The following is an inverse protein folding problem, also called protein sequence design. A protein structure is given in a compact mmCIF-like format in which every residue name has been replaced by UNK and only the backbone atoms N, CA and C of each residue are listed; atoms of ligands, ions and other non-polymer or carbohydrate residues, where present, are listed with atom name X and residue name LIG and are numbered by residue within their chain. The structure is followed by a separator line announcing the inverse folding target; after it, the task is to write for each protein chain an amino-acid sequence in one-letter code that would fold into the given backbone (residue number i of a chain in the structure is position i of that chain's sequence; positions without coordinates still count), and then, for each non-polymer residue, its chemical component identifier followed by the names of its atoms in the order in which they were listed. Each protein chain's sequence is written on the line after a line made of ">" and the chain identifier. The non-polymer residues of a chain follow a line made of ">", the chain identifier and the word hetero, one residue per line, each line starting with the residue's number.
data_IF_934064265333
#
_entry.id   IF_934064265333
#
_cell.length_a   1.000
_cell.length_b   1.000
_cell.length_c   1.000
_cell.angle_alpha   90.00
_cell.angle_beta   90.00
_cell.angle_gamma   90.00
#
_symmetry.space_group_name_H-M   'P 1'
#
loop_
_entity.id
_entity.type
_entity.pdbx_description
1 polymer ?
#
# COMPACT_ATOMS: atom_id res chain seq x y z
N UNK A 1 15.83 10.37 10.44
CA UNK A 1 15.29 8.51 10.78
C UNK A 1 13.55 8.68 10.45
N UNK A 2 13.58 8.87 11.51
CA UNK A 2 11.33 9.01 11.36
C UNK A 2 10.91 10.19 9.94
N UNK A 3 11.76 10.70 9.74
CA UNK A 3 11.08 11.30 8.28
C UNK A 3 11.10 10.29 6.90
N UNK A 4 12.21 9.86 7.05
CA UNK A 4 12.06 8.72 5.79
C UNK A 4 11.19 7.33 6.38
N UNK A 5 11.05 7.19 7.39
CA UNK A 5 9.73 6.22 7.48
C UNK A 5 8.47 6.93 7.35
N UNK A 6 8.23 8.14 7.54
CA UNK A 6 6.80 8.64 7.25
C UNK A 6 6.75 9.01 5.70
N UNK A 7 7.87 9.05 4.77
CA UNK A 7 7.40 9.04 3.83
C UNK A 7 7.38 7.66 2.93
N UNK A 8 8.32 6.60 3.97
CA UNK A 8 7.98 5.04 3.20
C UNK A 8 6.52 4.75 3.50
N UNK A 9 5.97 5.52 4.14
CA UNK A 9 4.46 4.92 5.09
C UNK A 9 3.71 5.38 3.94
N UNK A 10 3.84 6.93 3.61
CA UNK A 10 2.51 7.86 2.81
C UNK A 10 2.61 7.08 0.85
N UNK A 11 4.28 6.78 0.53
CA UNK A 11 4.46 6.60 -0.66
C UNK A 11 3.69 5.09 -0.80
N UNK A 12 4.37 4.31 0.53
CA UNK A 12 3.40 2.60 0.47
C UNK A 12 1.63 2.67 0.51
N UNK A 13 1.32 3.61 1.28
CA UNK A 13 -0.02 3.76 1.07
C UNK A 13 -0.98 3.96 -0.31
N UNK A 14 -0.38 5.36 -0.63
CA UNK A 14 -0.18 5.85 -2.14
C UNK A 14 -0.44 4.82 -3.15
N UNK A 15 0.32 3.73 -3.15
CA UNK A 15 0.50 2.75 -4.18
C UNK A 15 -0.56 1.70 -4.31
N UNK A 16 -0.40 1.61 -2.35
CA UNK A 16 -1.45 0.24 -1.68
C UNK A 16 -3.00 0.51 -2.58
N UNK A 17 -3.17 1.90 -2.57
CA UNK A 17 -4.48 2.31 -2.47
C UNK A 17 -4.70 2.63 -4.29
N UNK A 18 -3.81 2.87 -5.19
CA UNK A 18 -3.64 2.88 -6.60
C UNK A 18 -3.44 1.79 -7.40
N UNK A 19 -3.22 0.76 -6.80
CA UNK A 19 -3.07 -0.52 -7.08
C UNK A 19 -4.34 -1.20 -7.34
N UNK A 20 -5.36 -1.31 -5.41
CA UNK A 20 -6.20 -1.54 -5.43
C UNK A 20 -7.57 -0.97 -6.32
N UNK A 21 -7.90 0.69 -6.38
CA UNK A 21 -8.32 1.31 -7.72
C UNK A 21 -8.14 0.52 -9.16
N UNK A 22 -6.52 0.21 -9.58
CA UNK A 22 -6.59 -0.55 -11.29
C UNK A 22 -7.01 -1.68 -10.60
N UNK A 23 -6.97 -2.67 -9.84
CA UNK A 23 -7.12 -4.09 -9.83
C UNK A 23 -8.61 -4.18 -10.26
N UNK A 24 -8.90 -3.11 -8.95
CA UNK A 24 -11.00 -3.25 -9.37
C UNK A 24 -11.55 -2.63 -10.74
N UNK A 25 -10.71 -1.94 -11.38
CA UNK A 25 -10.90 -1.25 -12.39
C UNK A 25 -11.08 -2.74 -13.55
N UNK A 26 -9.66 -3.35 -13.77
CA UNK A 26 -9.56 -4.29 -14.62
C UNK A 26 -10.46 -5.46 -14.35
N UNK A 27 -11.17 -5.98 -12.89
CA UNK A 27 -11.88 -6.84 -12.45
C UNK A 27 -13.47 -6.36 -13.34
N UNK A 28 -13.56 -5.04 -13.88
CA UNK A 28 -14.73 -4.41 -14.63
C UNK A 28 -16.15 -4.23 -13.24
N UNK A 29 -15.24 -3.95 -11.94
CA UNK A 29 -16.49 -3.48 -11.09
C UNK A 29 -15.55 -2.17 -10.31
N UNK A 30 -16.79 -1.67 -9.63
CA UNK A 30 -16.12 -0.26 -8.99
C UNK A 30 -16.12 -0.38 -7.62
N UNK A 31 -15.23 0.54 -6.98
CA UNK A 31 -14.93 0.51 -5.32
C UNK A 31 -16.29 0.38 -4.60
N UNK A 32 -17.54 0.90 -4.71
CA UNK A 32 -18.63 0.68 -4.09
C UNK A 32 -19.35 -0.95 -3.94
N UNK A 33 -19.15 -1.84 -5.20
CA UNK A 33 -19.86 -2.89 -5.35
C UNK A 33 -18.66 -3.63 -4.66
N UNK A 34 -17.36 -3.33 -4.83
CA UNK A 34 -16.19 -4.26 -4.18
C UNK A 34 -16.60 -3.87 -2.80
N UNK A 35 -16.46 -3.06 -1.97
CA UNK A 35 -17.02 -2.86 -0.90
C UNK A 35 -15.92 -2.13 -0.17
N UNK A 36 -16.48 -1.08 1.10
CA UNK A 36 -15.53 -0.59 1.48
C UNK A 36 -14.40 -1.30 2.26
N UNK A 37 -14.84 -2.04 3.28
CA UNK A 37 -14.11 -3.37 3.89
C UNK A 37 -13.02 -4.22 3.02
N UNK A 38 -13.15 -4.46 1.71
CA UNK A 38 -12.64 -5.08 0.63
C UNK A 38 -11.64 -4.32 0.30
N UNK A 39 -11.50 -3.22 0.00
CA UNK A 39 -11.20 -2.26 -0.81
C UNK A 39 -10.03 -1.61 0.67
N UNK A 40 -10.25 -1.51 1.88
CA UNK A 40 -9.42 -1.13 3.07
C UNK A 40 -8.50 -1.92 2.64
N UNK A 41 -9.03 -3.31 3.40
CA UNK A 41 -7.73 -4.44 3.68
C UNK A 41 -7.08 -4.78 2.49
N UNK A 42 -7.67 -4.85 1.16
CA UNK A 42 -6.78 -4.75 -0.24
C UNK A 42 -5.87 -4.29 -0.38
N UNK A 43 -6.24 -2.62 -0.31
CA UNK A 43 -4.80 -1.60 -0.43
C UNK A 43 -4.01 -1.72 1.00
N UNK A 44 -4.60 -1.95 1.91
CA UNK A 44 -3.29 -2.37 3.11
C UNK A 44 -2.66 -3.27 3.20
N UNK A 45 -3.18 -4.47 2.86
CA UNK A 45 -2.19 -5.65 2.57
C UNK A 45 -1.13 -5.22 1.26
N UNK A 46 -1.78 -4.53 0.09
CA UNK A 46 -0.39 -4.24 -0.88
C UNK A 46 0.06 -3.19 -0.49
N UNK A 47 -0.02 -1.74 0.60
CA UNK A 47 0.82 -1.15 1.35
C UNK A 47 1.69 -1.35 1.85
N UNK A 48 1.62 -2.92 3.06
CA UNK A 48 2.22 -3.23 3.51
C UNK A 48 3.40 -4.28 2.77
N UNK A 49 3.06 -4.94 1.51
CA UNK A 49 3.88 -5.44 0.99
C UNK A 49 5.08 -4.45 0.47
N UNK A 50 4.60 -3.56 -0.33
CA UNK A 50 5.34 -2.23 -0.68
C UNK A 50 6.42 -1.54 0.40
N UNK A 51 5.35 -1.18 1.86
CA UNK A 51 6.48 -0.49 2.35
C UNK A 51 7.59 -1.51 2.98
N UNK A 52 7.43 -2.89 2.86
CA UNK A 52 8.42 -3.98 3.45
C UNK A 52 9.51 -3.78 2.13
N UNK A 53 9.03 -3.83 0.89
CA UNK A 53 9.82 -3.84 -0.38
C UNK A 53 10.88 -2.39 -0.33
N UNK A 54 10.10 -1.66 0.15
CA UNK A 54 10.82 0.36 0.16
C UNK A 54 11.77 -0.12 1.24
N UNK A 55 11.40 -0.26 2.05
CA UNK A 55 12.25 -0.18 3.25
C UNK A 55 13.88 -0.75 2.83
N UNK A 56 13.87 -1.84 2.16
CA UNK A 56 15.26 -2.70 1.26
C UNK A 56 15.71 -1.39 0.76
N UNK A 57 15.18 -0.45 0.32
CA UNK A 57 15.68 0.47 -0.37
C UNK A 57 16.35 1.76 0.15
N UNK A 58 15.37 2.56 1.08
CA UNK A 58 15.13 3.06 1.61
C UNK A 58 15.97 3.68 2.52
N UNK A 59 16.26 2.21 3.24
CA UNK A 59 17.34 1.98 4.77
C UNK A 59 16.46 2.34 5.66
N UNK A 60 15.46 2.27 5.57
CA UNK A 60 14.30 3.24 7.17
C UNK A 60 14.78 2.15 8.26
N UNK A 61 15.27 0.88 8.03
CA UNK A 61 15.35 0.12 9.16
C UNK A 61 14.18 -0.28 9.78
N UNK A 62 13.05 -0.55 9.15
CA UNK A 62 11.86 -0.75 9.64
C UNK A 62 11.74 -1.89 10.30
N UNK A 63 12.48 -3.08 9.18
CA UNK A 63 12.47 -4.38 9.59
C UNK A 63 13.35 -4.49 10.15
N UNK A 64 13.89 -5.41 11.54
CA UNK A 64 15.20 -5.78 12.04
C UNK A 64 15.83 -6.47 10.57
N UNK A 65 17.13 -6.59 10.88
CA UNK A 65 17.51 -7.76 9.70
C UNK A 65 17.73 -9.25 10.56
#
# INVERSE_FOLDING_TARGET
>A
MWIKRIILAVIAFAIGFGATFVIVKLIGTNLEEYGIWYTFFTSLAIACAVGVWLDKFMGTNLMPK
#
